data_IF_991743308642
#
_entry.id   IF_991743308642
#
_cell.length_a   1.000
_cell.length_b   1.000
_cell.length_c   1.000
_cell.angle_alpha   90.00
_cell.angle_beta   90.00
_cell.angle_gamma   90.00
#
_symmetry.space_group_name_H-M   'P 1'
#
loop_
_entity.id
_entity.type
_entity.pdbx_description
1 polymer ?
#
# COMPACT_ATOMS: atom_id res chain seq x y z
N UNK A 1 -2.70 11.99 -2.63
CA UNK A 1 -2.43 10.78 -2.60
C UNK A 1 -1.39 10.39 -1.20
N UNK A 2 0.02 10.44 -1.89
CA UNK A 2 0.73 9.85 -0.09
C UNK A 2 0.69 10.03 0.79
N UNK A 3 0.14 11.88 1.13
CA UNK A 3 -0.28 11.62 2.56
C UNK A 3 -1.19 11.42 2.75
N UNK A 4 -2.48 11.52 2.40
CA UNK A 4 -3.19 10.06 3.04
C UNK A 4 -3.28 8.86 3.34
N UNK A 5 -2.14 8.46 1.76
CA UNK A 5 -2.17 6.94 1.84
C UNK A 5 -1.17 6.49 4.06
N UNK A 6 -0.02 7.52 4.20
CA UNK A 6 0.47 7.92 5.37
C UNK A 6 -0.34 8.01 6.47
N UNK A 7 -1.64 8.72 6.39
CA UNK A 7 -2.59 8.83 7.68
C UNK A 7 -3.29 7.76 7.60
N UNK A 8 -4.21 7.42 6.72
CA UNK A 8 -4.58 5.48 6.54
C UNK A 8 -3.65 4.68 7.63
N UNK A 9 -2.08 4.79 6.80
CA UNK A 9 -1.18 3.96 7.67
C UNK A 9 -0.94 4.18 9.25
N UNK A 10 -1.32 5.33 9.69
CA UNK A 10 -1.28 5.69 10.73
C UNK A 10 -2.48 4.93 11.74
N UNK A 11 -3.77 5.78 11.37
CA UNK A 11 -5.24 4.83 11.80
C UNK A 11 -5.03 3.35 11.74
N UNK A 12 -4.74 2.85 10.74
CA UNK A 12 -4.51 1.28 10.63
C UNK A 12 -3.46 0.99 11.40
N UNK A 13 -2.85 1.20 12.09
CA UNK A 13 -1.76 0.70 13.04
C UNK A 13 -2.14 1.27 14.42
N UNK A 14 -2.72 1.74 14.73
CA UNK A 14 -3.33 2.05 15.94
C UNK A 14 -4.43 1.66 15.71
N UNK A 15 -5.37 0.94 14.67
CA UNK A 15 -6.81 0.39 14.97
C UNK A 15 -6.42 -0.98 15.38
N UNK A 16 -5.34 -1.93 14.81
CA UNK A 16 -4.67 -3.14 14.87
C UNK A 16 -3.94 -3.25 16.76
N UNK A 17 -3.08 -2.52 16.85
CA UNK A 17 -2.62 -2.45 18.19
C UNK A 17 -3.23 -1.13 18.95
N UNK A 18 -4.63 -1.25 19.39
CA UNK A 18 -5.44 -0.42 20.45
C UNK A 18 -5.08 -1.04 21.45
N UNK A 19 -4.48 -2.38 21.61
CA UNK A 19 -4.68 -3.35 22.89
C UNK A 19 -3.67 -3.74 23.60
N UNK A 20 -2.51 -3.38 22.58
CA UNK A 20 -1.26 -3.58 22.91
C UNK A 20 -0.45 -2.88 24.05
N UNK A 21 0.91 -3.08 24.59
CA UNK A 21 1.23 -2.36 25.10
C UNK A 21 1.92 -1.09 24.59
N UNK A 22 2.24 -1.51 23.36
CA UNK A 22 2.82 -0.29 22.01
C UNK A 22 1.03 0.57 21.46
N UNK A 23 0.62 0.83 21.40
CA UNK A 23 -0.44 1.43 20.50
C UNK A 23 -0.52 2.22 19.19
N UNK A 24 0.70 2.12 18.89
CA UNK A 24 1.63 2.77 17.95
C UNK A 24 0.98 4.68 17.59
N UNK A 25 0.72 5.15 19.26
CA UNK A 25 0.58 6.44 19.25
C UNK A 25 2.00 7.17 18.87
N UNK A 26 1.00 8.23 17.78
CA UNK A 26 1.95 9.24 16.97
C UNK A 26 2.85 10.62 17.76
N UNK A 27 3.95 10.24 18.13
CA UNK A 27 4.69 11.24 19.05
C UNK A 27 4.48 13.24 18.25
N UNK A 28 4.07 13.62 18.64
CA UNK A 28 3.76 15.61 17.87
C UNK A 28 5.07 16.00 17.84
N UNK A 29 5.91 15.24 19.16
CA UNK A 29 6.95 16.34 19.53
C UNK A 29 8.54 16.23 18.77
N UNK A 30 8.51 15.02 17.93
CA UNK A 30 9.47 14.52 17.22
C UNK A 30 8.94 14.48 15.85
N UNK A 31 8.75 15.66 14.67
CA UNK A 31 8.21 14.89 13.30
C UNK A 31 9.26 14.20 12.52
N UNK A 32 10.51 14.12 12.74
CA UNK A 32 11.50 13.35 12.15
C UNK A 32 11.06 11.82 12.12
N UNK A 33 10.99 11.22 13.51
CA UNK A 33 10.62 10.29 13.73
C UNK A 33 8.66 9.67 14.61
N UNK A 34 7.70 10.20 13.77
CA UNK A 34 6.27 10.26 14.27
C UNK A 34 6.07 8.91 15.19
N UNK A 35 6.72 7.76 15.22
CA UNK A 35 6.66 6.61 16.01
C UNK A 35 7.56 6.55 17.56
N UNK A 36 8.56 7.47 16.98
CA UNK A 36 9.20 7.15 18.33
C UNK A 36 10.39 6.11 18.43
N UNK A 37 10.63 5.69 19.24
CA UNK A 37 11.40 4.91 20.18
C UNK A 37 11.54 3.63 19.05
N UNK A 38 10.02 3.30 18.57
CA UNK A 38 10.10 1.55 18.09
C UNK A 38 11.32 1.94 17.03
N UNK A 39 11.00 3.07 16.19
CA UNK A 39 11.90 3.32 15.10
C UNK A 39 13.20 3.26 14.95
N UNK A 40 13.88 3.59 16.29
CA UNK A 40 15.04 3.39 16.76
C UNK A 40 15.73 1.99 17.03
N UNK A 41 14.88 0.55 16.60
CA UNK A 41 15.06 -0.59 17.00
C UNK A 41 15.02 -1.42 15.82
N UNK A 42 15.31 -2.27 15.93
CA UNK A 42 14.85 -3.20 14.52
C UNK A 42 13.89 -4.14 15.28
N UNK A 43 13.13 -3.88 15.26
CA UNK A 43 11.53 -4.56 16.20
C UNK A 43 10.59 -5.09 15.71
N UNK A 44 9.50 -5.84 15.39
CA UNK A 44 8.41 -6.49 15.21
C UNK A 44 7.10 -5.30 14.93
N UNK A 45 7.56 -4.23 15.50
CA UNK A 45 6.61 -3.48 15.34
C UNK A 45 6.65 -2.46 14.66
N UNK A 46 8.75 -2.08 14.50
CA UNK A 46 9.42 -1.18 13.75
C UNK A 46 8.70 -2.16 12.06
N UNK A 47 8.77 -3.31 12.03
CA UNK A 47 8.59 -3.68 10.55
C UNK A 47 7.68 -3.77 10.02
N UNK A 48 6.35 -4.14 11.31
CA UNK A 48 4.66 -3.64 10.99
C UNK A 48 4.47 -1.97 10.32
N UNK A 49 5.36 -1.39 11.16
CA UNK A 49 5.32 -0.07 10.65
C UNK A 49 5.48 0.27 9.02
N UNK A 50 6.80 -0.22 8.95
CA UNK A 50 6.92 0.01 7.33
C UNK A 50 6.26 -0.32 5.98
N UNK A 51 5.41 -2.01 6.77
CA UNK A 51 5.01 -2.76 5.83
C UNK A 51 3.39 -2.20 5.68
N UNK A 52 2.95 -1.09 7.06
CA UNK A 52 1.67 -0.65 6.73
C UNK A 52 1.68 0.42 6.12
N UNK A 53 3.03 1.19 6.34
CA UNK A 53 3.08 2.44 5.40
C UNK A 53 3.36 2.35 4.06
N UNK A 54 3.92 1.20 3.86
CA UNK A 54 4.13 0.78 2.23
C UNK A 54 2.89 0.39 1.65
N UNK A 55 2.64 -0.37 2.20
CA UNK A 55 0.58 -0.86 1.94
C UNK A 55 -0.19 0.09 1.61
N UNK A 56 -0.11 0.89 2.47
CA UNK A 56 -1.67 2.17 2.48
C UNK A 56 -1.12 3.36 1.64
N UNK A 57 0.24 3.98 1.52
CA UNK A 57 0.57 4.27 0.03
C UNK A 57 0.33 3.66 -1.05
N UNK A 58 0.68 2.48 -1.67
CA UNK A 58 0.34 1.80 -2.84
C UNK A 58 -1.06 1.85 -2.91
N UNK A 59 -2.20 1.46 -2.12
CA UNK A 59 -3.54 1.57 -1.73
C UNK A 59 -4.12 3.14 -2.20
N UNK A 60 -3.79 3.86 -1.41
CA UNK A 60 -3.78 5.58 -1.38
C UNK A 60 -4.29 6.06 -3.36
N UNK A 61 -2.76 5.61 -3.62
CA UNK A 61 -2.77 5.85 -5.21
C UNK A 61 -3.26 5.17 -5.76
N UNK A 62 -3.02 4.00 -5.73
CA UNK A 62 -3.82 2.98 -7.04
C UNK A 62 -5.07 3.31 -6.84
N UNK A 63 -5.82 3.98 -5.68
CA UNK A 63 -7.73 4.23 -5.74
C UNK A 63 -7.43 5.86 -6.35
N UNK A 64 -6.55 6.45 -5.61
CA UNK A 64 -6.83 8.02 -6.62
C UNK A 64 -6.48 7.98 -7.74
N UNK A 65 -5.46 7.03 -8.65
CA UNK A 65 -5.65 6.96 -9.97
C UNK A 65 -6.69 5.89 -10.05
N UNK A 66 -7.28 5.25 -10.12
CA UNK A 66 -8.47 5.32 -10.51
C UNK A 66 -9.98 5.76 -10.17
N UNK A 67 -9.61 7.04 -9.58
CA UNK A 67 -10.74 7.98 -9.66
C UNK A 67 -10.25 9.23 -10.26
N UNK A 68 -9.56 9.07 -11.32
CA UNK A 68 -8.88 10.27 -12.34
C UNK A 68 -8.41 11.78 -11.59
N UNK A 69 -8.14 11.30 -10.08
CA UNK A 69 -7.67 12.13 -8.69
C UNK A 69 -6.20 12.69 -9.26
N UNK A 70 -5.34 11.99 -10.06
CA UNK A 70 -3.87 11.94 -10.69
C UNK A 70 -3.96 11.75 -12.01
N UNK A 71 -3.09 12.97 -12.29
CA UNK A 71 -2.52 13.01 -14.09
C UNK A 71 -1.63 12.02 -14.87
N UNK A 72 -1.16 11.26 -13.49
CA UNK A 72 0.56 10.64 -14.09
C UNK A 72 -0.28 8.86 -14.25
N UNK A 73 -1.22 9.13 -14.01
CA UNK A 73 -1.45 7.60 -14.00
C UNK A 73 -3.25 7.16 -14.53
N UNK A 74 -3.30 6.32 -15.20
CA UNK A 74 -4.84 5.61 -15.16
C UNK A 74 -5.61 4.38 -14.61
N UNK A 75 -6.39 3.87 -14.92
CA UNK A 75 -6.59 2.73 -15.10
C UNK A 75 -6.01 1.60 -15.76
N UNK A 76 -6.09 0.48 -15.05
CA UNK A 76 -5.24 -0.89 -15.50
C UNK A 76 -6.16 -1.40 -16.84
N UNK A 77 -5.07 -0.96 -18.42
CA UNK A 77 -5.77 -1.78 -19.22
C UNK A 77 -5.43 -2.84 -19.63
N UNK A 78 -4.65 -3.77 -18.86
CA UNK A 78 -4.37 -5.18 -18.87
C UNK A 78 -5.43 -6.45 -18.68
N UNK A 79 -6.20 -5.98 -17.89
CA UNK A 79 -7.29 -6.85 -17.49
C UNK A 79 -8.18 -6.77 -18.82
N UNK A 80 -8.34 -5.65 -19.58
CA UNK A 80 -9.25 -5.66 -20.88
C UNK A 80 -8.56 -6.32 -22.31
N UNK A 81 -7.47 -7.03 -21.89
CA UNK A 81 -6.72 -7.77 -23.28
C UNK A 81 -6.70 -9.15 -22.65
N UNK A 82 -7.40 -9.31 -21.15
CA UNK A 82 -8.09 -10.70 -21.28
C UNK A 82 -9.43 -11.29 -22.10
N UNK A 83 -9.82 -11.55 -22.99
CA UNK A 83 -10.86 -11.60 -23.21
C UNK A 83 -11.71 -12.93 -23.13
N UNK A 84 -11.95 -12.93 -22.00
CA UNK A 84 -13.25 -14.17 -20.95
C UNK A 84 -14.54 -14.30 -22.33
N UNK A 85 -14.75 -15.70 -22.76
CA UNK A 85 -15.26 -16.48 -23.56
C UNK A 85 -17.16 -15.91 -23.19
N UNK A 86 -16.93 -15.35 -22.04
CA UNK A 86 -18.79 -15.26 -21.06
C UNK A 86 -19.27 -13.91 -20.59
N UNK A 87 -18.07 -12.83 -20.49
CA UNK A 87 -17.89 -11.85 -20.12
C UNK A 87 -17.34 -10.48 -21.19
N UNK A 88 -17.65 -9.28 -20.83
CA UNK A 88 -16.98 -8.38 -21.10
C UNK A 88 -16.34 -7.56 -20.00
N UNK A 89 -14.93 -7.02 -20.18
CA UNK A 89 -14.31 -6.34 -18.77
C UNK A 89 -14.94 -4.53 -18.80
N UNK A 90 -15.39 -4.20 -18.00
CA UNK A 90 -15.74 -2.70 -18.11
C UNK A 90 -15.18 -1.99 -16.88
N UNK A 91 -16.03 -0.42 -17.13
CA UNK A 91 -15.03 0.27 -16.13
C UNK A 91 -13.54 0.78 -15.83
N UNK A 92 -13.26 1.27 -14.97
CA UNK A 92 -11.64 1.39 -14.49
C UNK A 92 -11.42 0.33 -13.54
N UNK A 93 -10.56 -0.78 -14.01
CA UNK A 93 -9.68 -1.42 -12.87
C UNK A 93 -8.54 -0.50 -12.35
N UNK A 94 -8.56 -0.87 -11.26
CA UNK A 94 -7.32 -0.75 -10.07
C UNK A 94 -5.68 -0.73 -10.79
N UNK A 95 -5.24 -0.20 -10.53
CA UNK A 95 -3.68 -0.13 -11.49
C UNK A 95 -3.07 -0.64 -9.95
N UNK A 96 -2.83 -1.81 -9.29
CA UNK A 96 -1.61 -1.74 -8.05
C UNK A 96 -0.31 -1.83 -8.54
N UNK A 97 0.24 -1.90 -9.39
CA UNK A 97 1.34 -2.08 -9.98
C UNK A 97 1.76 -0.78 -10.27
N UNK A 98 1.01 0.35 -10.79
CA UNK A 98 1.50 1.87 -10.23
C UNK A 98 1.79 2.20 -9.11
N UNK A 99 0.42 1.81 -7.76
CA UNK A 99 0.64 2.44 -6.35
C UNK A 99 2.06 1.62 -5.75
N UNK A 100 2.17 -0.26 -6.35
CA UNK A 100 3.57 -0.23 -5.47
C UNK A 100 4.74 0.13 -6.49
N UNK A 101 4.81 0.47 -7.54
CA UNK A 101 6.04 1.54 -7.96
C UNK A 101 6.04 3.14 -7.29
N UNK A 102 5.18 3.54 -7.11
CA UNK A 102 5.65 5.05 -6.10
C UNK A 102 5.72 4.79 -4.66
N UNK A 103 4.71 3.84 -4.26
CA UNK A 103 5.04 3.20 -2.78
C UNK A 103 6.86 3.23 -2.60
N UNK A 104 7.43 2.59 -3.56
CA UNK A 104 9.21 1.92 -3.49
C UNK A 104 9.49 3.41 -3.57
N UNK A 105 9.17 3.91 -4.61
CA UNK A 105 10.01 5.18 -4.90
C UNK A 105 10.04 5.96 -3.97
N UNK A 106 8.72 6.36 -2.95
CA UNK A 106 8.39 7.13 -1.75
C UNK A 106 8.96 6.45 -0.42
N UNK A 107 9.62 5.66 -0.43
CA UNK A 107 9.54 4.44 1.16
C UNK A 107 11.10 4.48 0.74
N UNK A 108 11.95 3.93 -0.51
CA UNK A 108 13.22 3.51 -0.59
C UNK A 108 13.94 5.14 -0.95
N UNK A 109 13.32 6.06 -1.37
CA UNK A 109 14.06 7.39 -2.08
C UNK A 109 14.60 7.91 -0.98
N UNK A 110 14.50 7.95 0.32
CA UNK A 110 14.77 8.64 1.52
C UNK A 110 16.11 8.04 1.99
N UNK A 111 16.79 6.62 1.46
CA UNK A 111 17.81 6.05 1.96
C UNK A 111 19.07 6.37 2.31
N UNK A 112 19.71 6.60 2.90
CA UNK A 112 21.39 6.89 2.61
C UNK A 112 22.33 6.26 2.44
N UNK A 113 23.03 6.21 1.87
CA UNK A 113 23.80 5.28 2.04
C UNK A 113 24.64 4.56 3.65
N UNK A 114 24.76 3.32 3.44
CA UNK A 114 25.11 2.52 5.18
C UNK A 114 26.44 3.19 5.09
N UNK A 115 26.77 3.48 6.28
CA UNK A 115 28.67 4.14 6.10
C UNK A 115 29.40 3.01 6.47
N UNK A 116 30.59 3.20 5.67
CA UNK A 116 31.41 1.81 5.86
C UNK A 116 31.48 1.37 7.64
N UNK A 117 31.34 -0.09 7.74
CA UNK A 117 31.11 -1.04 8.94
C UNK A 117 30.45 -0.56 9.57
N UNK A 118 28.92 -0.22 9.16
CA UNK A 118 28.22 0.21 9.89
C UNK A 118 26.80 -1.08 9.68
N UNK A 119 27.29 -2.47 10.03
CA UNK A 119 26.05 -3.75 9.64
C UNK A 119 25.22 -3.80 10.13
N UNK A 120 25.17 -3.35 11.85
CA UNK A 120 23.83 -3.76 12.61
C UNK A 120 23.41 -2.79 13.02
N UNK A 121 21.99 -2.25 13.75
CA UNK A 121 21.03 -1.49 13.80
C UNK A 121 20.38 -1.23 12.52
N UNK A 122 19.19 0.02 12.94
CA UNK A 122 18.05 0.52 12.24
C UNK A 122 18.95 1.32 11.04
N UNK A 123 19.88 2.35 11.12
CA UNK A 123 20.57 2.73 10.11
C UNK A 123 21.42 1.86 9.50
N UNK A 124 22.30 0.79 9.50
CA UNK A 124 23.13 -0.22 9.68
C UNK A 124 22.79 -1.21 8.22
N UNK A 125 23.49 -1.72 7.75
CA UNK A 125 22.81 -2.49 6.14
C UNK A 125 21.91 -3.58 6.82
N UNK A 126 21.62 -4.20 7.70
CA UNK A 126 20.62 -5.23 8.34
C UNK A 126 19.42 -4.14 8.53
N UNK A 127 19.52 -3.01 9.11
CA UNK A 127 18.13 -2.41 9.00
C UNK A 127 17.76 -1.83 8.07
N UNK A 128 18.37 -1.01 6.63
CA UNK A 128 17.94 -1.44 5.36
C UNK A 128 17.18 -2.24 4.76
N UNK A 129 17.86 -3.63 5.00
CA UNK A 129 17.27 -4.62 4.81
C UNK A 129 16.23 -5.13 5.23
N UNK A 130 16.07 -5.13 6.26
CA UNK A 130 14.82 -5.30 7.08
C UNK A 130 13.68 -4.33 6.44
N UNK A 131 13.87 -2.89 6.34
CA UNK A 131 13.02 -2.02 6.24
C UNK A 131 12.30 -2.75 4.46
N UNK A 132 13.57 -2.94 3.77
CA UNK A 132 12.98 -2.72 2.14
C UNK A 132 12.00 -4.72 2.29
N UNK A 133 12.36 -5.50 2.74
CA UNK A 133 11.69 -6.60 2.81
C UNK A 133 10.16 -6.43 3.35
N UNK A 134 10.07 -5.64 4.64
CA UNK A 134 8.73 -5.38 5.19
C UNK A 134 8.19 -4.45 4.61
N UNK A 135 8.76 -3.57 4.04
CA UNK A 135 7.70 -2.60 2.76
C UNK A 135 7.54 -3.05 2.06
N UNK A 136 8.06 -4.19 1.23
CA UNK A 136 7.92 -5.12 0.29
C UNK A 136 6.69 -6.09 0.71
N UNK A 137 7.13 -6.59 1.83
CA UNK A 137 5.98 -7.90 2.36
C UNK A 137 4.32 -7.10 2.49
N UNK A 138 4.47 -5.65 2.79
CA UNK A 138 3.23 -4.76 2.66
C UNK A 138 2.55 -4.32 1.47
N UNK A 139 3.68 -4.22 0.75
CA UNK A 139 3.01 -3.72 -1.28
C UNK A 139 1.97 -5.56 -0.96
N UNK A 140 2.94 -6.30 -0.58
CA UNK A 140 2.11 -7.54 -1.61
C UNK A 140 1.09 -8.00 -0.62
N UNK A 141 0.92 -7.43 0.48
CA UNK A 141 -0.27 -7.82 0.90
C UNK A 141 -1.48 -7.11 0.33
N UNK A 142 -1.12 -6.28 0.05
CA UNK A 142 -2.76 -5.45 -0.96
C UNK A 142 -2.38 -6.05 -2.31
N UNK A 143 -1.67 -5.95 -3.01
CA UNK A 143 -1.60 -6.79 -4.17
C UNK A 143 -2.24 -8.04 -4.38
N UNK A 144 -1.91 -9.07 -3.12
CA UNK A 144 -2.85 -10.40 -2.89
C UNK A 144 -4.48 -10.16 -2.55
N UNK A 145 -4.08 -8.95 -1.93
CA UNK A 145 -5.70 -8.77 -1.82
C UNK A 145 -6.77 -8.29 -3.01
N UNK A 146 -6.12 -7.89 -4.10
CA UNK A 146 -6.91 -7.17 -5.11
C UNK A 146 -8.23 -8.39 -5.44
N UNK A 147 -9.71 -8.15 -5.03
CA UNK A 147 -10.28 -8.48 -5.97
C UNK A 147 -11.22 -8.37 -7.23
N UNK A 148 -11.45 -9.58 -7.54
CA UNK A 148 -12.98 -9.22 -8.85
C UNK A 148 -13.91 -8.48 -8.45
N UNK A 149 -14.47 -7.01 -8.90
CA UNK A 149 -15.59 -6.81 -8.27
C UNK A 149 -16.49 -6.42 -9.74
N UNK A 150 -17.72 -7.12 -9.55
CA UNK A 150 -18.69 -7.54 -10.48
C UNK A 150 -20.27 -6.36 -10.20
N UNK A 151 -20.35 -5.57 -11.51
CA UNK A 151 -21.97 -5.26 -11.51
C UNK A 151 -23.14 -5.63 -12.18
N UNK A 152 -24.08 -6.25 -11.30
CA UNK A 152 -25.55 -6.86 -11.88
C UNK A 152 -26.22 -5.41 -12.60
N UNK A 153 -26.61 -5.42 -13.88
CA UNK A 153 -27.16 -4.78 -14.75
C UNK A 153 -28.43 -5.73 -14.68
N UNK A 154 -29.98 -5.12 -14.28
CA UNK A 154 -31.30 -6.11 -14.96
C UNK A 154 -31.67 -5.08 -16.19
N UNK A 155 -31.51 -5.65 -16.93
CA UNK A 155 -32.32 -5.68 -18.62
C UNK A 155 -33.21 -6.65 -19.03
N UNK A 156 -34.59 -5.72 -19.26
CA UNK A 156 -35.87 -6.66 -19.51
C UNK A 156 -36.27 -7.67 -18.37
N UNK A 157 -35.89 -7.50 -17.17
CA UNK A 157 -36.18 -8.03 -16.06
C UNK A 157 -35.81 -9.48 -15.59
N UNK A 158 -33.95 -9.67 -16.40
CA UNK A 158 -33.33 -10.67 -16.30
C UNK A 158 -31.97 -9.88 -15.60
N UNK A 159 -31.50 -10.68 -14.85
CA UNK A 159 -29.75 -9.99 -13.83
C UNK A 159 -28.85 -11.00 -15.16
N UNK A 160 -28.13 -9.45 -15.46
CA UNK A 160 -27.30 -9.57 -16.17
C UNK A 160 -25.73 -9.09 -15.33
N UNK A 161 -24.94 -10.44 -14.99
CA UNK A 161 -23.57 -9.72 -14.18
C UNK A 161 -22.19 -9.51 -15.63
N UNK A 162 -21.92 -8.53 -15.15
CA UNK A 162 -20.61 -7.88 -15.99
C UNK A 162 -19.27 -7.79 -14.85
N UNK A 163 -18.44 -8.38 -15.16
CA UNK A 163 -17.25 -7.56 -13.91
C UNK A 163 -16.79 -6.65 -14.33
N UNK A 164 -16.79 -5.95 -13.44
CA UNK A 164 -16.60 -4.37 -14.00
C UNK A 164 -14.76 -3.98 -13.74
N UNK A 165 -14.51 -4.49 -12.01
CA UNK A 165 -13.12 -4.10 -11.96
C UNK A 165 -12.31 -5.35 -11.07
N UNK A 166 -10.63 -5.21 -11.29
CA UNK A 166 -10.33 -5.71 -10.05
C UNK A 166 -9.91 -4.56 -9.29
N UNK A 167 -10.34 -4.45 -8.03
CA UNK A 167 -10.23 -3.43 -6.59
C UNK A 167 -9.47 -3.72 -5.61
N UNK A 168 -8.27 -3.21 -5.08
CA UNK A 168 -7.71 -3.31 -3.73
C UNK A 168 -9.08 -3.16 -2.79
N UNK A 169 -8.64 -4.15 -1.94
CA UNK A 169 -9.40 -4.39 -0.33
C UNK A 169 -9.11 -3.78 0.61
#
# INVERSE_FOLDING_TARGET
AISAGARLAIEECQHQFRSARWNCSVSPENPENIFGGVMLVNSREAAFVYAISAASVAYSVTRACSRGELTDCSCDNRVRARHPNHWQWGGCSEDIHFGEKLSREWSDGAELPVKEGELNGPKGLAGQLMRKHDSEAGRRAVRSRMQRVCKCHVEYGEIHISPLLDRTE
#
